data_IF_899601821195
#
_entry.id   IF_899601821195
#
_cell.length_a   1.000
_cell.length_b   1.000
_cell.length_c   1.000
_cell.angle_alpha   90.00
_cell.angle_beta   90.00
_cell.angle_gamma   90.00
#
_symmetry.space_group_name_H-M   'P 1'
#
loop_
_entity.id
_entity.type
_entity.pdbx_description
1 polymer ?
#
# COMPACT_ATOMS: atom_id res chain seq x y z
N UNK A 1 4.78 14.71 4.37
CA UNK A 1 5.00 13.93 5.47
C UNK A 1 3.48 12.96 5.53
N UNK A 2 3.58 11.80 5.43
CA UNK A 2 1.73 11.36 5.50
C UNK A 2 1.73 10.95 6.95
N UNK A 3 0.36 10.69 7.28
CA UNK A 3 -0.65 10.80 8.70
C UNK A 3 -0.79 9.50 8.09
N UNK A 4 -0.55 8.22 8.88
CA UNK A 4 -0.59 6.64 8.43
C UNK A 4 -1.15 5.84 9.69
N UNK A 5 -2.52 5.77 9.43
CA UNK A 5 -3.06 4.93 10.44
C UNK A 5 -2.82 3.23 10.16
N UNK A 6 -2.49 2.22 11.10
CA UNK A 6 -2.61 0.88 10.80
C UNK A 6 -2.68 0.37 12.27
N UNK A 7 -4.07 -0.40 12.15
CA UNK A 7 -4.90 -0.66 13.23
C UNK A 7 -5.87 0.50 14.09
N UNK A 8 -5.59 1.21 13.89
CA UNK A 8 -6.09 2.25 14.50
C UNK A 8 -4.86 3.05 15.17
N UNK A 9 -3.62 2.96 15.12
CA UNK A 9 -2.37 3.69 15.53
C UNK A 9 -1.97 4.18 14.41
N UNK A 10 -1.80 5.59 14.87
CA UNK A 10 -1.76 6.80 13.90
C UNK A 10 -0.03 6.76 14.11
N UNK A 11 0.76 7.05 13.02
CA UNK A 11 1.81 7.31 13.08
C UNK A 11 2.39 7.84 11.74
N UNK A 12 3.31 9.06 11.63
CA UNK A 12 4.36 9.93 10.33
C UNK A 12 5.20 9.26 10.07
N UNK A 13 5.01 9.17 8.63
CA UNK A 13 6.13 8.85 7.97
C UNK A 13 5.69 8.79 6.71
N UNK A 14 6.65 8.28 5.51
CA UNK A 14 6.60 8.37 4.27
C UNK A 14 6.74 6.76 3.37
N UNK A 15 7.90 6.03 4.03
CA UNK A 15 7.61 4.63 3.36
C UNK A 15 7.31 3.70 4.81
N UNK A 16 6.37 3.21 4.31
CA UNK A 16 5.90 2.30 4.68
C UNK A 16 6.40 0.19 4.15
N UNK A 17 7.00 -0.44 5.31
CA UNK A 17 7.26 -1.73 5.02
C UNK A 17 6.53 -2.67 6.14
N UNK A 18 6.02 -3.77 5.45
CA UNK A 18 5.59 -4.62 6.75
C UNK A 18 6.03 -6.01 6.04
N UNK A 19 6.97 -6.46 6.51
CA UNK A 19 7.60 -7.98 6.31
C UNK A 19 8.00 -8.93 7.33
N UNK A 20 7.61 -10.16 7.07
CA UNK A 20 7.79 -11.32 8.28
C UNK A 20 7.27 -10.78 9.41
N UNK A 21 5.67 -10.08 9.61
CA UNK A 21 5.17 -9.33 10.42
C UNK A 21 5.96 -8.65 11.33
N UNK A 22 7.07 -7.60 10.64
CA UNK A 22 7.60 -6.24 11.01
C UNK A 22 7.18 -5.28 9.94
N UNK A 23 6.18 -4.41 11.08
CA UNK A 23 6.43 -3.15 10.77
C UNK A 23 7.32 -1.94 10.73
N UNK A 24 7.94 -1.24 9.51
CA UNK A 24 8.70 -0.46 10.28
C UNK A 24 8.31 0.99 8.98
N UNK A 25 8.12 1.96 9.61
CA UNK A 25 8.26 3.40 8.94
C UNK A 25 9.71 4.27 8.77
N UNK A 26 9.47 5.11 7.66
CA UNK A 26 10.88 5.29 7.57
C UNK A 26 12.15 4.93 7.94
N UNK A 27 12.07 3.48 7.80
CA UNK A 27 13.32 2.46 8.39
C UNK A 27 13.37 1.95 9.85
N UNK A 28 12.41 2.71 10.38
CA UNK A 28 11.94 2.76 11.94
C UNK A 28 11.09 1.38 12.42
N UNK A 29 11.59 0.05 13.48
CA UNK A 29 10.85 -0.46 13.89
C UNK A 29 10.04 -0.07 14.34
N UNK A 30 8.54 -0.72 13.90
CA UNK A 30 7.48 -0.27 14.95
C UNK A 30 6.78 -1.87 15.99
N UNK A 31 7.32 -1.58 17.17
CA UNK A 31 7.29 -3.10 18.06
C UNK A 31 5.77 -3.19 18.88
N UNK A 32 4.89 -1.95 18.59
CA UNK A 32 3.20 -1.83 19.25
C UNK A 32 2.29 -2.10 18.53
N UNK A 33 2.64 -2.34 17.21
CA UNK A 33 1.61 -2.76 15.99
C UNK A 33 1.62 -4.28 15.66
N UNK A 34 0.75 -4.80 16.47
CA UNK A 34 0.02 -6.29 16.01
C UNK A 34 -0.11 -6.89 14.31
N UNK A 35 0.30 -7.56 13.65
CA UNK A 35 0.24 -8.14 12.63
C UNK A 35 -0.30 -9.65 12.40
N UNK A 36 -0.81 -10.20 13.69
CA UNK A 36 -1.43 -11.12 13.50
C UNK A 36 -2.72 -11.36 12.92
N UNK A 37 -3.44 -10.37 12.13
CA UNK A 37 -4.53 -10.27 12.18
C UNK A 37 -4.66 -9.53 10.80
N UNK A 38 -6.28 -9.05 9.85
CA UNK A 38 -6.07 -8.29 8.78
C UNK A 38 -5.48 -6.74 9.46
N UNK A 39 -4.54 -6.57 8.92
CA UNK A 39 -4.01 -4.77 8.72
C UNK A 39 -4.53 -4.02 7.75
N UNK A 40 -5.70 -3.06 8.40
CA UNK A 40 -6.30 -2.24 8.07
C UNK A 40 -5.09 -1.28 8.01
N UNK A 41 -4.46 -0.86 6.87
CA UNK A 41 -3.59 0.69 6.50
C UNK A 41 -4.45 1.78 5.92
N UNK A 42 -4.44 2.85 6.50
CA UNK A 42 -5.08 4.05 5.95
C UNK A 42 -3.91 5.02 6.19
N UNK A 43 -4.33 6.03 4.87
CA UNK A 43 -3.44 7.28 4.79
C UNK A 43 -4.05 8.13 5.27
N UNK A 44 -4.30 8.77 6.24
CA UNK A 44 -5.04 9.72 6.90
C UNK A 44 -5.34 11.73 6.36
N UNK A 45 -3.96 11.71 6.01
CA UNK A 45 -3.48 13.20 5.32
C UNK A 45 -2.07 12.60 4.69
N UNK A 46 -1.54 13.66 3.68
CA UNK A 46 -0.64 13.44 2.97
C UNK A 46 -0.01 12.33 1.99
N UNK A 47 0.90 11.79 1.24
CA UNK A 47 0.83 11.14 0.12
C UNK A 47 2.34 9.96 0.77
N UNK A 48 1.70 8.50 0.55
CA UNK A 48 2.85 7.49 0.56
C UNK A 48 4.11 8.05 -0.56
N UNK A 49 5.68 7.61 -0.31
CA UNK A 49 6.20 7.49 -0.83
C UNK A 49 6.27 6.13 -1.59
N UNK A 50 5.99 5.08 -0.82
CA UNK A 50 6.48 3.68 -1.46
C UNK A 50 5.85 2.71 0.25
N UNK A 51 5.25 2.31 -0.47
CA UNK A 51 4.23 0.68 0.22
C UNK A 51 4.30 -0.69 0.20
N UNK A 52 5.06 -1.00 1.17
CA UNK A 52 5.48 -2.81 0.83
C UNK A 52 4.99 -3.39 2.15
N UNK A 53 3.79 -4.71 1.70
CA UNK A 53 3.36 -5.35 2.34
C UNK A 53 3.51 -7.07 1.97
N UNK A 54 3.62 -8.28 3.00
CA UNK A 54 3.19 -9.54 2.13
C UNK A 54 1.68 -9.83 2.49
N UNK A 55 1.12 -8.79 2.95
CA UNK A 55 -0.32 -8.69 3.21
C UNK A 55 -0.82 -8.05 2.49
N UNK A 56 -3.01 -7.99 2.55
CA UNK A 56 -3.32 -6.88 1.68
C UNK A 56 -3.60 -5.78 2.36
N UNK A 57 -3.66 -4.73 1.66
CA UNK A 57 -3.43 -3.19 1.41
C UNK A 57 -4.57 -2.53 1.30
N UNK A 58 -5.64 -1.86 2.03
CA UNK A 58 -6.35 -0.41 1.54
C UNK A 58 -5.18 0.84 2.05
N UNK A 59 -5.30 1.70 0.94
CA UNK A 59 -4.51 3.29 1.08
C UNK A 59 -5.48 3.75 0.24
N UNK A 60 -5.09 5.48 0.33
CA UNK A 60 -5.54 6.39 -0.48
C UNK A 60 -5.18 7.04 -1.20
N UNK A 61 -4.19 7.90 -1.44
CA UNK A 61 -3.07 8.32 -2.35
C UNK A 61 -1.68 7.48 -2.46
N UNK A 62 -0.73 7.36 -3.21
CA UNK A 62 0.80 7.03 -3.14
C UNK A 62 1.28 7.62 -4.14
N UNK A 63 1.75 8.44 -4.23
CA UNK A 63 3.05 8.78 -4.88
C UNK A 63 4.30 7.85 -5.53
N UNK A 64 4.40 6.96 -5.07
CA UNK A 64 5.38 6.15 -5.70
C UNK A 64 4.92 4.69 -6.05
N UNK A 65 5.73 3.67 -5.12
CA UNK A 65 4.82 2.34 -5.81
C UNK A 65 4.07 1.87 -4.43
N UNK A 66 3.44 0.44 -4.98
CA UNK A 66 2.89 -0.32 -4.15
C UNK A 66 3.23 -1.68 -4.56
N UNK A 67 3.64 -2.48 -3.43
CA UNK A 67 3.63 -4.07 -3.49
C UNK A 67 2.98 -4.76 -2.36
N UNK A 68 1.79 -5.64 -2.66
CA UNK A 68 1.50 -6.08 -2.19
C UNK A 68 1.43 -7.98 -1.87
N UNK A 69 1.74 -8.79 -0.95
CA UNK A 69 1.15 -9.69 -1.04
C UNK A 69 -0.23 -10.54 -0.95
N UNK A 70 -0.83 -9.49 -0.30
CA UNK A 70 -2.46 -9.75 -0.64
C UNK A 70 -2.82 -8.76 -2.14
N UNK A 71 -4.32 -8.52 -1.93
CA UNK A 71 -4.90 -7.22 -2.83
C UNK A 71 -4.54 -5.90 -2.49
N UNK A 72 -4.21 -5.02 -3.17
CA UNK A 72 -4.10 -3.40 -2.88
C UNK A 72 -5.58 -2.97 -3.61
N UNK A 73 -6.08 -2.57 -2.93
CA UNK A 73 -6.72 -1.35 -2.75
C UNK A 73 -6.64 0.31 -2.20
N UNK A 74 -6.62 0.98 -3.08
CA UNK A 74 -6.14 2.48 -3.40
C UNK A 74 -6.78 3.44 -4.20
N UNK A 75 -6.46 4.45 -3.88
CA UNK A 75 -7.27 6.06 -4.80
C UNK A 75 -6.68 5.43 -6.02
N UNK A 76 -5.51 7.01 -5.77
CA UNK A 76 -4.36 6.86 -6.88
C UNK A 76 -2.58 6.69 -7.10
N UNK A 77 -1.90 6.04 -7.21
CA UNK A 77 -1.06 5.51 -7.42
C UNK A 77 -0.06 6.06 -8.91
N UNK A 78 0.95 7.29 -8.30
CA UNK A 78 1.94 7.35 -9.16
C UNK A 78 2.54 6.67 -9.65
N UNK A 79 3.36 5.53 -8.84
CA UNK A 79 4.25 4.34 -9.43
C UNK A 79 3.42 3.36 -10.21
N UNK A 80 3.78 2.18 -9.66
CA UNK A 80 3.79 0.59 -10.38
C UNK A 80 3.23 0.00 -9.16
N UNK A 81 1.80 -0.91 -9.15
CA UNK A 81 0.93 -1.34 -8.40
C UNK A 81 1.46 -3.55 -8.54
N UNK A 82 1.81 -3.41 -7.59
CA UNK A 82 1.89 -5.12 -7.40
C UNK A 82 1.04 -5.59 -6.71
N UNK A 83 0.29 -6.75 -7.04
CA UNK A 83 -0.50 -7.38 -5.95
C UNK A 83 -0.43 -9.06 -6.34
N UNK A 84 -0.25 -9.81 -5.03
CA UNK A 84 -0.51 -11.57 -4.95
C UNK A 84 -2.27 -11.74 -5.39
N UNK A 85 -2.84 -10.68 -4.99
CA UNK A 85 -4.42 -11.03 -5.36
C UNK A 85 -4.98 -9.88 -5.97
N UNK A 86 -6.15 -9.25 -6.27
CA UNK A 86 -6.38 -8.60 -6.78
C UNK A 86 -6.03 -6.79 -7.14
N UNK A 87 -5.92 -6.16 -8.00
CA UNK A 87 -5.42 -4.63 -7.79
C UNK A 87 -6.96 -3.73 -7.96
N UNK A 88 -7.57 -2.98 -6.42
CA UNK A 88 -8.28 -1.73 -7.07
C UNK A 88 -7.74 -0.41 -6.88
N UNK A 89 -7.83 0.19 -8.14
CA UNK A 89 -7.17 1.36 -7.69
C UNK A 89 -8.23 2.37 -8.97
N UNK A 90 -8.21 3.59 -8.41
CA UNK A 90 -8.63 4.94 -9.25
C UNK A 90 -7.66 5.10 -10.45
N UNK A 91 -6.47 5.84 -10.45
CA UNK A 91 -5.68 6.01 -11.32
C UNK A 91 -4.41 5.24 -10.97
N UNK A 92 -3.84 4.39 -11.83
CA UNK A 92 -2.09 4.30 -12.14
C UNK A 92 -1.36 4.66 -12.45
N UNK A 93 -0.78 5.61 -12.37
CA UNK A 93 0.53 6.35 -13.64
C UNK A 93 1.57 5.02 -14.10
N UNK A 94 2.20 4.27 -13.57
CA UNK A 94 2.80 3.02 -13.70
C UNK A 94 2.39 1.59 -14.51
N UNK A 95 2.82 0.35 -14.16
CA UNK A 95 2.14 -1.15 -14.61
C UNK A 95 1.45 -1.39 -13.31
N UNK A 96 0.80 -2.21 -13.96
CA UNK A 96 -0.02 -2.95 -12.62
C UNK A 96 0.08 -4.46 -13.08
N UNK A 97 0.47 -5.08 -12.37
CA UNK A 97 0.23 -6.66 -12.26
C UNK A 97 -0.30 -6.97 -11.04
N UNK A 98 -1.38 -8.15 -10.96
CA UNK A 98 -1.81 -8.89 -10.77
C UNK A 98 -2.23 -10.29 -10.31
N UNK A 99 -2.20 -11.07 -9.32
CA UNK A 99 -2.68 -12.03 -9.31
C UNK A 99 -3.68 -13.03 -9.67
N UNK A 100 -5.08 -11.84 -9.09
CA UNK A 100 -6.46 -11.68 -9.53
C UNK A 100 -6.73 -10.55 -11.07
N UNK A 101 -7.81 -10.13 -10.31
CA UNK A 101 -8.81 -9.00 -11.29
C UNK A 101 -8.28 -7.90 -10.98
N UNK A 102 -7.65 -6.62 -11.97
CA UNK A 102 -7.51 -6.20 -11.97
C UNK A 102 -8.72 -4.62 -12.10
N UNK A 103 -8.70 -3.87 -11.38
CA UNK A 103 -10.09 -2.85 -11.49
C UNK A 103 -9.18 -1.40 -11.26
N UNK A 104 -9.45 -0.59 -12.64
CA UNK A 104 -8.40 0.52 -12.45
C UNK A 104 -9.56 1.29 -13.41
N UNK A 105 -9.79 2.63 -13.41
CA UNK A 105 -10.63 3.73 -13.68
C UNK A 105 -9.65 3.94 -14.99
N UNK A 106 -7.92 3.88 -14.94
CA UNK A 106 -6.80 4.37 -15.95
C UNK A 106 -5.57 3.71 -15.53
N UNK A 107 -5.09 3.00 -16.47
CA UNK A 107 -3.30 2.61 -16.25
C UNK A 107 -3.24 3.16 -17.42
N UNK A 108 -1.51 4.04 -16.64
CA UNK A 108 -1.08 4.56 -17.83
C UNK A 108 -0.02 3.34 -18.35
N UNK A 109 0.64 3.15 -17.46
CA UNK A 109 1.29 1.82 -18.04
C UNK A 109 0.59 0.59 -18.50
N UNK A 110 1.16 -0.44 -18.50
CA UNK A 110 0.72 -1.52 -18.99
C UNK A 110 -0.03 -2.36 -17.78
N UNK A 111 -1.13 -3.64 -17.90
CA UNK A 111 -1.68 -4.57 -17.21
C UNK A 111 -1.00 -5.62 -17.00
N UNK A 112 -0.37 -6.66 -16.25
CA UNK A 112 0.71 -7.57 -16.77
C UNK A 112 0.21 -8.93 -15.48
#
# INVERSE_FOLDING_TARGET
MARISINGVTIEGNNLSIRNGQVTIDGRAMSEIDVEGILSIRVEEGTIQELRTDLSVSCNDVSGNVSAGGSVNCDDVGGNVSAGGSVNCDDVSGNVSAGGAVNADKVKGQIL
#
